data_IF_604582955116
#
_entry.id   IF_604582955116
#
_cell.length_a   1.000
_cell.length_b   1.000
_cell.length_c   1.000
_cell.angle_alpha   90.00
_cell.angle_beta   90.00
_cell.angle_gamma   90.00
#
_symmetry.space_group_name_H-M   'P 1'
#
loop_
_entity.id
_entity.type
_entity.pdbx_description
1 polymer ?
#
# COMPACT_ATOMS: atom_id res chain seq x y z
N UNK A 1 -19.11 -3.25 -17.71
CA UNK A 1 -18.29 -2.84 -17.03
C UNK A 1 -17.76 -3.74 -16.58
N UNK A 2 -15.55 -3.51 -16.61
CA UNK A 2 -14.81 -4.76 -16.17
C UNK A 2 -15.34 -5.55 -14.69
N UNK A 3 -16.19 -7.01 -14.38
CA UNK A 3 -16.50 -7.17 -13.14
C UNK A 3 -15.56 -8.62 -13.48
N UNK A 4 -15.40 -9.11 -14.54
CA UNK A 4 -14.61 -10.48 -14.22
C UNK A 4 -13.53 -10.28 -15.16
N UNK A 5 -12.41 -11.49 -15.12
CA UNK A 5 -11.43 -11.65 -15.33
C UNK A 5 -11.60 -11.97 -16.86
N UNK A 6 -12.71 -12.62 -17.55
CA UNK A 6 -13.05 -12.91 -19.35
C UNK A 6 -13.37 -11.54 -19.82
N UNK A 7 -13.61 -10.11 -19.09
CA UNK A 7 -14.01 -9.23 -19.63
C UNK A 7 -12.94 -8.45 -19.75
N UNK A 8 -11.29 -8.99 -19.46
CA UNK A 8 -10.05 -8.27 -19.16
C UNK A 8 -8.94 -9.18 -20.64
N UNK A 9 -8.23 -8.04 -21.32
CA UNK A 9 -7.63 -9.03 -22.34
C UNK A 9 -6.61 -8.56 -21.70
N UNK A 10 -5.44 -9.36 -21.34
CA UNK A 10 -4.19 -8.93 -20.83
C UNK A 10 -3.09 -8.87 -21.64
N UNK A 11 -2.00 -8.13 -21.46
CA UNK A 11 -0.82 -8.25 -22.19
C UNK A 11 0.03 -9.28 -22.44
N UNK A 12 0.37 -10.01 -23.64
CA UNK A 12 1.53 -11.14 -23.60
C UNK A 12 2.54 -10.33 -24.07
N UNK A 13 3.36 -10.92 -23.95
CA UNK A 13 5.27 -10.76 -24.59
C UNK A 13 4.94 -9.96 -25.95
N UNK A 14 4.56 -10.87 -26.79
CA UNK A 14 3.98 -10.61 -28.36
C UNK A 14 3.71 -8.84 -28.15
N UNK A 15 2.46 -8.99 -27.61
CA UNK A 15 1.63 -7.63 -27.73
C UNK A 15 2.25 -6.53 -27.30
N UNK A 16 3.08 -6.44 -26.17
CA UNK A 16 3.87 -5.55 -25.74
C UNK A 16 5.20 -5.16 -26.27
N UNK A 17 5.72 -6.64 -27.39
CA UNK A 17 7.00 -6.41 -28.47
C UNK A 17 6.28 -5.00 -29.37
N UNK A 18 4.66 -5.62 -29.86
CA UNK A 18 4.59 -4.99 -31.07
C UNK A 18 4.28 -3.19 -30.42
N UNK A 19 3.45 -2.68 -29.02
CA UNK A 19 3.40 -2.06 -28.34
C UNK A 19 4.31 -0.99 -28.05
N UNK A 20 5.72 -1.54 -27.95
CA UNK A 20 7.08 -1.06 -28.20
C UNK A 20 8.00 -0.50 -29.24
N UNK A 21 7.40 -1.07 -30.51
CA UNK A 21 7.43 -0.76 -31.70
C UNK A 21 6.54 0.13 -32.36
N UNK A 22 5.32 0.40 -31.91
CA UNK A 22 4.83 1.46 -31.68
C UNK A 22 5.03 2.76 -31.02
N UNK A 23 5.24 2.31 -30.02
CA UNK A 23 5.92 4.05 -29.11
C UNK A 23 7.09 4.05 -29.41
N UNK A 24 7.92 3.59 -30.46
CA UNK A 24 9.26 3.76 -31.06
C UNK A 24 9.06 4.92 -32.15
N UNK A 25 8.15 4.62 -32.63
CA UNK A 25 7.63 5.46 -33.89
C UNK A 25 6.96 6.73 -33.83
N UNK A 26 5.97 7.04 -32.79
CA UNK A 26 5.72 8.09 -32.03
C UNK A 26 4.98 7.70 -30.68
N UNK A 27 5.97 8.19 -29.78
CA UNK A 27 6.24 8.11 -28.05
C UNK A 27 4.78 9.25 -27.51
N UNK A 28 4.76 10.02 -28.38
CA UNK A 28 3.36 10.78 -27.93
C UNK A 28 2.41 10.60 -28.10
N UNK A 29 2.14 9.87 -29.26
CA UNK A 29 0.60 9.63 -29.49
C UNK A 29 0.44 8.34 -28.60
N UNK A 30 1.51 7.10 -29.00
CA UNK A 30 1.37 5.82 -28.51
C UNK A 30 1.69 5.76 -27.11
N UNK A 31 2.44 6.65 -26.32
CA UNK A 31 2.65 6.41 -25.21
C UNK A 31 1.12 6.62 -24.45
N UNK A 32 0.19 7.18 -24.38
CA UNK A 32 -1.10 7.21 -23.30
C UNK A 32 -1.92 5.87 -23.61
N UNK A 33 -2.25 5.89 -24.72
CA UNK A 33 -2.64 4.58 -25.62
C UNK A 33 -2.53 2.89 -24.87
N UNK A 34 -1.09 2.79 -25.02
CA UNK A 34 -0.27 1.09 -24.45
C UNK A 34 -0.12 1.58 -23.42
N UNK A 35 0.52 2.90 -22.63
CA UNK A 35 0.65 3.23 -21.09
C UNK A 35 2.11 2.89 -20.85
N UNK A 36 2.61 3.53 -21.92
CA UNK A 36 4.31 3.18 -21.84
C UNK A 36 4.99 4.26 -21.99
N UNK A 37 5.62 4.86 -20.78
CA UNK A 37 6.08 5.85 -20.40
C UNK A 37 7.67 5.95 -20.95
N UNK A 38 8.01 4.45 -21.30
CA UNK A 38 10.29 4.29 -21.51
C UNK A 38 9.70 2.82 -21.54
N UNK A 39 10.79 2.11 -22.29
CA UNK A 39 11.36 0.96 -22.57
C UNK A 39 11.88 0.41 -21.30
N UNK A 40 11.55 -0.38 -20.43
CA UNK A 40 11.72 -0.81 -19.30
C UNK A 40 13.68 -1.18 -19.61
N UNK A 41 14.07 -0.87 -18.66
CA UNK A 41 15.87 -1.16 -18.46
C UNK A 41 15.98 -2.81 -18.15
N UNK A 42 14.72 -3.66 -17.15
CA UNK A 42 14.46 -4.79 -17.28
C UNK A 42 14.50 -5.60 -18.15
N UNK A 43 14.17 -5.43 -19.62
CA UNK A 43 14.23 -6.09 -20.89
C UNK A 43 15.27 -6.83 -21.27
N UNK A 44 16.56 -6.20 -20.88
CA UNK A 44 18.02 -6.80 -20.82
C UNK A 44 18.43 -7.75 -20.35
N UNK A 45 17.34 -8.57 -19.67
CA UNK A 45 17.78 -9.48 -18.27
C UNK A 45 17.02 -10.49 -19.31
N UNK A 46 17.90 -11.60 -19.64
CA UNK A 46 17.56 -12.97 -20.63
C UNK A 46 16.73 -13.49 -20.27
N UNK A 47 16.17 -13.91 -18.97
CA UNK A 47 15.06 -14.75 -18.17
C UNK A 47 14.13 -13.31 -17.51
N UNK A 48 13.52 -12.42 -18.20
CA UNK A 48 12.78 -11.43 -17.31
C UNK A 48 11.62 -11.35 -18.15
N UNK A 49 10.48 -11.35 -18.03
CA UNK A 49 9.67 -10.74 -18.83
C UNK A 49 8.74 -10.02 -18.44
N UNK A 50 8.71 -9.23 -18.30
CA UNK A 50 8.09 -7.95 -17.56
C UNK A 50 6.35 -7.77 -17.92
N UNK A 51 5.47 -8.79 -18.62
CA UNK A 51 4.17 -8.90 -18.49
C UNK A 51 3.94 -9.86 -17.41
N UNK A 52 4.82 -10.89 -16.81
CA UNK A 52 4.59 -11.86 -15.99
C UNK A 52 4.93 -11.94 -14.85
N UNK A 53 6.40 -11.54 -14.83
CA UNK A 53 7.11 -11.31 -13.50
C UNK A 53 7.25 -9.50 -13.12
N UNK A 54 6.32 -8.93 -13.00
CA UNK A 54 5.83 -7.79 -12.30
C UNK A 54 4.78 -7.84 -12.07
N UNK A 55 4.57 -8.57 -10.49
CA UNK A 55 2.87 -8.57 -9.68
C UNK A 55 2.96 -8.11 -8.78
N UNK A 56 1.01 -7.16 -9.18
CA UNK A 56 0.63 -6.09 -8.25
C UNK A 56 0.87 -6.54 -6.74
N UNK A 57 1.23 -5.27 -6.12
CA UNK A 57 1.52 -4.62 -4.52
C UNK A 57 0.23 -4.59 -3.55
N UNK A 58 0.04 -5.59 -3.15
CA UNK A 58 -1.17 -5.76 -2.05
C UNK A 58 -0.87 -4.29 -1.25
N UNK A 59 -0.20 -3.92 -0.71
CA UNK A 59 -0.33 -2.48 0.03
C UNK A 59 -0.20 -1.43 -0.86
N UNK A 60 0.07 -1.18 -1.51
CA UNK A 60 -0.49 0.23 -2.67
C UNK A 60 -1.73 -0.57 -2.75
N UNK A 61 -2.29 -1.53 -3.69
CA UNK A 61 -3.32 -1.74 -3.99
C UNK A 61 -4.35 -2.22 -3.27
N UNK A 62 -4.35 -2.99 -2.03
CA UNK A 62 -5.58 -3.22 -0.99
C UNK A 62 -5.23 -1.82 -0.01
N UNK A 63 -4.10 -1.50 0.97
CA UNK A 63 -3.80 -0.98 2.03
C UNK A 63 -4.05 0.67 1.76
N UNK A 64 -3.45 1.17 0.40
CA UNK A 64 -3.35 2.55 0.11
C UNK A 64 -4.33 2.68 -0.68
N UNK A 65 -4.72 2.07 -1.83
CA UNK A 65 -6.03 2.36 -2.51
C UNK A 65 -6.89 2.39 -2.84
N UNK A 66 -7.53 0.68 -2.52
CA UNK A 66 -8.98 -0.11 -2.58
C UNK A 66 -9.22 0.01 -0.91
N UNK A 67 -8.59 0.34 0.10
CA UNK A 67 -9.27 0.48 1.14
C UNK A 67 -9.69 2.22 1.35
N UNK A 68 -8.92 2.81 0.83
CA UNK A 68 -8.64 4.26 0.58
C UNK A 68 -10.14 4.75 0.35
N UNK A 69 -10.36 3.91 -1.18
CA UNK A 69 -11.72 4.11 -2.08
C UNK A 69 -12.58 3.34 -1.50
N UNK A 70 -13.21 1.92 -1.07
CA UNK A 70 -13.72 1.96 -0.45
C UNK A 70 -14.50 2.56 1.41
N UNK A 71 -13.52 2.94 2.13
CA UNK A 71 -13.50 3.90 2.92
C UNK A 71 -14.41 4.79 3.02
N UNK A 72 -13.74 5.47 1.30
CA UNK A 72 -14.20 7.03 1.02
C UNK A 72 -16.00 6.77 1.12
N UNK A 73 -15.99 5.55 0.21
CA UNK A 73 -17.22 5.59 -0.39
C UNK A 73 -18.43 4.62 0.80
N UNK A 74 -18.40 3.80 1.78
CA UNK A 74 -18.74 3.69 2.09
C UNK A 74 -19.02 4.71 3.65
N UNK A 75 -18.15 5.07 4.09
CA UNK A 75 -18.40 6.17 5.47
C UNK A 75 -19.12 7.63 4.87
N UNK A 76 -18.86 8.11 3.34
CA UNK A 76 -18.84 9.38 2.75
C UNK A 76 -20.81 8.99 2.65
N UNK A 77 -21.10 7.44 2.06
CA UNK A 77 -22.41 8.01 2.04
C UNK A 77 -23.01 7.31 3.76
N UNK A 78 -22.99 6.68 4.63
CA UNK A 78 -23.18 6.54 5.86
C UNK A 78 -23.55 8.04 6.56
N UNK A 79 -22.75 8.72 5.92
CA UNK A 79 -23.30 10.23 6.52
C UNK A 79 -23.88 10.98 6.31
N UNK A 80 -24.16 10.49 4.67
CA UNK A 80 -24.92 11.22 3.38
C UNK A 80 -26.14 11.34 4.58
N UNK A 81 -26.06 9.55 4.00
CA UNK A 81 -27.73 8.68 4.54
C UNK A 81 -28.21 9.03 6.19
N UNK A 82 -27.37 9.80 7.16
CA UNK A 82 -27.15 9.81 8.55
C UNK A 82 -27.57 8.68 9.24
N UNK A 83 -27.23 7.73 8.70
CA UNK A 83 -27.04 6.43 9.24
C UNK A 83 -25.67 6.52 10.74
N UNK A 84 -24.80 7.66 10.14
CA UNK A 84 -23.48 8.11 11.56
C UNK A 84 -23.73 9.76 11.02
N UNK A 85 -23.73 10.49 11.79
CA UNK A 85 -23.32 11.83 11.64
C UNK A 85 -21.96 12.37 11.72
N UNK A 86 -21.44 13.33 11.24
CA UNK A 86 -20.57 14.08 11.28
C UNK A 86 -19.29 13.75 12.44
N UNK A 87 -19.58 14.28 13.06
CA UNK A 87 -19.12 14.06 14.62
C UNK A 87 -18.91 12.52 14.98
N UNK A 88 -19.45 11.46 14.44
CA UNK A 88 -18.97 10.06 14.60
C UNK A 88 -17.75 9.92 14.51
N UNK A 89 -17.53 10.85 13.21
CA UNK A 89 -15.95 10.33 12.59
C UNK A 89 -15.17 10.58 13.76
N UNK A 90 -15.34 11.28 14.65
CA UNK A 90 -14.53 11.63 15.66
C UNK A 90 -14.18 10.08 17.12
N UNK A 91 -15.07 9.46 16.91
CA UNK A 91 -14.86 7.61 17.26
C UNK A 91 -13.71 7.22 17.30
N UNK A 92 -13.17 7.30 15.30
CA UNK A 92 -11.87 7.07 15.27
C UNK A 92 -11.00 7.55 16.07
N UNK A 93 -10.21 9.04 16.37
CA UNK A 93 -9.55 8.98 17.36
C UNK A 93 -9.89 8.99 18.39
N UNK A 94 -10.78 9.05 19.28
CA UNK A 94 -11.36 8.51 20.54
C UNK A 94 -11.24 6.85 21.03
N UNK A 95 -11.11 5.95 20.01
CA UNK A 95 -10.95 4.65 19.87
C UNK A 95 -9.81 4.13 20.73
N UNK A 96 -10.23 3.09 21.90
CA UNK A 96 -8.60 2.88 22.98
C UNK A 96 -8.37 1.69 22.01
N UNK A 97 -7.33 1.85 20.87
CA UNK A 97 -6.34 0.95 20.14
C UNK A 97 -5.09 0.09 21.19
N UNK A 98 -5.64 -0.78 21.31
CA UNK A 98 -4.81 -2.26 21.68
C UNK A 98 -3.12 -2.02 21.50
N UNK A 99 -2.77 -3.28 22.42
CA UNK A 99 -0.86 -2.69 22.65
C UNK A 99 -0.44 -3.14 21.12
N UNK A 100 -1.12 -4.01 20.63
CA UNK A 100 -0.73 -4.26 19.20
C UNK A 100 -1.01 -3.54 17.85
N UNK A 101 -2.19 -2.05 18.14
CA UNK A 101 -2.75 -1.12 17.02
C UNK A 101 -1.47 0.13 17.52
N UNK A 102 -1.30 0.48 19.04
CA UNK A 102 -1.05 1.90 19.22
C UNK A 102 -0.03 2.08 18.42
N UNK A 103 1.28 2.04 17.63
CA UNK A 103 2.36 2.36 17.28
C UNK A 103 1.28 3.02 15.81
N UNK A 104 0.06 2.02 15.25
CA UNK A 104 -0.29 2.62 14.11
C UNK A 104 -1.65 2.59 14.25
N UNK A 105 -1.83 3.71 15.15
CA UNK A 105 -3.00 4.64 15.50
C UNK A 105 -3.63 4.85 14.77
N UNK A 106 -4.88 5.12 13.81
CA UNK A 106 -4.95 5.71 12.53
C UNK A 106 -5.54 7.15 12.43
N UNK A 107 -4.99 8.03 11.60
CA UNK A 107 -5.63 9.13 11.49
C UNK A 107 -6.99 10.14 11.23
N UNK A 108 -7.00 10.82 12.25
CA UNK A 108 -8.88 11.06 11.51
C UNK A 108 -9.30 11.37 10.29
N UNK A 109 -10.21 10.83 10.29
CA UNK A 109 -11.15 10.62 8.78
C UNK A 109 -11.97 11.97 8.05
N UNK A 110 -11.56 12.93 7.40
CA UNK A 110 -11.50 14.34 7.03
C UNK A 110 -12.60 14.67 6.60
N UNK A 111 -13.94 15.53 6.20
CA UNK A 111 -14.73 15.50 5.49
C UNK A 111 -14.28 15.59 4.16
N UNK A 112 -13.23 16.58 4.03
CA UNK A 112 -12.63 16.70 2.86
C UNK A 112 -12.41 15.46 2.21
N UNK A 113 -11.90 14.51 2.59
CA UNK A 113 -11.59 13.08 2.22
C UNK A 113 -12.60 12.46 1.76
N UNK A 114 -14.24 12.28 2.78
CA UNK A 114 -15.55 11.95 2.33
C UNK A 114 -15.92 12.27 0.90
N UNK A 115 -15.60 13.96 0.78
CA UNK A 115 -15.74 14.61 -0.56
C UNK A 115 -15.16 14.62 -1.59
N UNK A 116 -13.91 13.42 -1.52
CA UNK A 116 -13.18 13.31 -2.94
C UNK A 116 -12.64 14.38 -2.81
N UNK A 117 -12.01 15.42 -2.16
CA UNK A 117 -11.29 16.92 -2.01
C UNK A 117 -10.13 16.70 -1.20
N UNK A 118 -9.60 15.51 -0.99
CA UNK A 118 -8.44 14.78 -0.14
C UNK A 118 -8.19 13.56 -0.18
N UNK A 119 -6.80 12.70 -0.46
CA UNK A 119 -6.47 11.85 -0.36
C UNK A 119 -6.48 10.96 1.39
N UNK A 120 -6.51 9.61 1.93
CA UNK A 120 -6.67 9.69 3.07
C UNK A 120 -5.75 10.19 3.43
N UNK A 121 -5.35 10.21 4.67
CA UNK A 121 -4.03 10.75 5.55
C UNK A 121 -3.81 9.15 6.05
N UNK A 122 -1.99 9.33 6.63
CA UNK A 122 -1.39 7.80 6.99
C UNK A 122 -0.80 7.00 6.61
N UNK A 123 -0.32 6.14 6.98
CA UNK A 123 0.93 4.97 6.14
C UNK A 123 -0.34 3.94 6.24
N UNK A 124 0.39 2.93 4.67
CA UNK A 124 -0.41 2.25 5.12
C UNK A 124 -0.45 1.07 6.41
N UNK A 125 0.01 0.75 7.03
CA UNK A 125 -0.48 0.45 8.48
C UNK A 125 -1.63 1.02 9.34
N UNK A 126 -1.50 2.21 8.85
CA UNK A 126 -2.59 3.09 10.07
C UNK A 126 -3.96 2.97 9.30
N UNK A 127 -3.82 2.90 7.94
CA UNK A 127 -5.05 2.48 6.91
C UNK A 127 -5.53 1.31 7.46
N UNK A 128 -4.53 0.14 7.72
CA UNK A 128 -5.20 -1.05 7.35
C UNK A 128 -5.57 -1.35 9.34
N UNK A 129 -5.33 -0.84 10.41
CA UNK A 129 -6.02 -0.57 11.30
C UNK A 129 -6.81 -0.07 11.58
N UNK A 130 -7.26 1.22 10.65
CA UNK A 130 -8.43 1.47 10.61
C UNK A 130 -9.62 0.62 10.28
N UNK A 131 -9.07 -0.33 8.85
CA UNK A 131 -10.12 -0.90 7.88
C UNK A 131 -10.36 -2.05 8.33
N UNK A 132 -9.19 -2.64 9.63
CA UNK A 132 -9.62 -3.87 10.57
C UNK A 132 -10.24 -3.50 11.46
N UNK A 133 -10.39 -2.61 12.28
CA UNK A 133 -11.07 -2.13 13.64
C UNK A 133 -12.70 -1.26 13.43
N UNK A 134 -13.04 -1.18 12.23
CA UNK A 134 -13.72 -0.44 11.45
C UNK A 134 -15.24 -1.02 12.19
N UNK A 135 -15.68 -1.82 12.05
CA UNK A 135 -16.59 -2.67 12.83
C UNK A 135 -16.36 -2.39 14.65
N UNK A 136 -15.34 -2.67 14.54
CA UNK A 136 -15.45 -2.34 16.99
C UNK A 136 -15.78 -0.74 16.84
N UNK A 137 -15.40 -0.42 16.05
CA UNK A 137 -15.72 1.54 15.77
C UNK A 137 -17.31 1.85 15.83
N UNK A 138 -17.83 1.13 15.00
CA UNK A 138 -19.19 0.96 14.35
C UNK A 138 -20.28 0.34 14.20
N UNK A 139 -19.73 -1.11 15.01
CA UNK A 139 -21.00 -2.10 15.05
C UNK A 139 -22.09 -1.95 15.58
N UNK A 140 -22.11 -0.70 16.48
CA UNK A 140 -23.56 -0.31 17.45
C UNK A 140 -24.47 0.80 16.66
N UNK A 141 -24.08 1.44 15.45
CA UNK A 141 -24.45 2.56 14.68
C UNK A 141 -24.81 2.11 14.02
N UNK A 142 -24.34 0.98 13.14
CA UNK A 142 -24.85 0.19 11.79
C UNK A 142 -25.61 -0.16 11.83
N UNK A 143 -27.15 -0.46 11.25
CA UNK A 143 -27.90 -1.52 10.91
C UNK A 143 -27.13 -2.84 10.26
N UNK A 144 -27.39 -3.85 10.66
CA UNK A 144 -27.71 -4.83 9.87
C UNK A 144 -28.38 -4.74 8.63
N UNK A 145 -27.53 -5.72 7.83
CA UNK A 145 -27.95 -5.49 6.14
C UNK A 145 -27.52 -4.38 5.83
N UNK A 146 -27.36 -3.37 6.27
CA UNK A 146 -26.88 -1.81 5.60
C UNK A 146 -26.19 -2.22 3.99
N UNK A 147 -26.65 -1.69 3.15
CA UNK A 147 -25.70 -1.81 1.62
C UNK A 147 -24.81 -1.10 1.47
N UNK A 148 -23.94 -0.34 2.13
CA UNK A 148 -22.67 0.53 2.41
C UNK A 148 -21.85 -0.66 2.82
N UNK A 149 -22.68 -0.93 3.88
CA UNK A 149 -21.73 -1.32 4.95
C UNK A 149 -20.68 -3.57 4.24
N UNK A 150 -22.46 -3.52 4.17
CA UNK A 150 -22.26 -5.21 3.05
C UNK A 150 -20.76 -4.40 1.52
N UNK A 151 -20.94 -3.69 1.22
CA UNK A 151 -19.94 -3.50 0.34
C UNK A 151 -18.23 -3.21 1.08
N UNK A 152 -18.19 -2.66 2.34
CA UNK A 152 -16.93 -2.56 3.31
C UNK A 152 -17.06 -4.57 3.37
N UNK A 153 -18.15 -4.79 4.20
CA UNK A 153 -17.91 -6.25 4.31
C UNK A 153 -17.32 -7.23 3.12
N UNK A 154 -17.88 -7.09 2.17
CA UNK A 154 -17.36 -7.84 0.86
C UNK A 154 -16.22 -7.34 0.32
N UNK A 155 -15.29 -6.14 0.95
CA UNK A 155 -14.40 -5.84 0.29
C UNK A 155 -12.75 -6.56 1.40
N UNK A 156 -13.35 -6.06 2.79
CA UNK A 156 -12.71 -7.15 3.97
C UNK A 156 -12.64 -8.33 3.87
N UNK A 157 -13.47 -8.98 3.18
CA UNK A 157 -13.17 -10.53 2.71
C UNK A 157 -12.32 -10.60 2.16
N UNK A 158 -12.08 -10.11 0.95
CA UNK A 158 -11.09 -9.96 -0.16
C UNK A 158 -9.70 -9.79 0.67
N UNK A 159 -9.49 -8.53 1.38
CA UNK A 159 -8.56 -7.85 2.19
C UNK A 159 -8.34 -9.04 3.31
N UNK A 160 -8.91 -10.33 3.83
CA UNK A 160 -8.94 -11.34 4.96
C UNK A 160 -7.90 -12.00 4.32
N UNK A 161 -8.01 -12.56 3.15
CA UNK A 161 -7.79 -13.91 2.48
C UNK A 161 -6.46 -13.37 1.41
N UNK A 162 -6.25 -12.68 1.35
CA UNK A 162 -4.90 -12.00 0.11
C UNK A 162 -4.14 -11.32 0.90
N UNK A 163 -4.55 -10.96 2.08
CA UNK A 163 -3.51 -10.23 2.92
C UNK A 163 -2.91 -11.47 4.19
N UNK A 164 -3.60 -12.93 3.97
CA UNK A 164 -3.01 -14.25 5.11
C UNK A 164 -1.82 -14.14 4.81
N UNK A 165 -0.98 -14.75 5.47
CA UNK A 165 0.40 -15.19 5.51
C UNK A 165 0.15 -16.77 5.39
N UNK A 166 -0.52 -17.60 4.67
CA UNK A 166 -0.73 -18.79 4.30
C UNK A 166 -2.31 -18.87 3.22
N UNK A 167 -2.09 -19.35 2.39
CA UNK A 167 -3.32 -18.48 1.52
C UNK A 167 -3.44 -20.42 0.44
N UNK A 168 -4.18 -21.20 0.89
CA UNK A 168 -4.40 -22.81 0.41
C UNK A 168 -4.94 -22.39 -1.35
N UNK A 169 -4.48 -23.30 -1.79
CA UNK A 169 -4.82 -23.38 -3.48
C UNK A 169 -6.00 -23.89 -3.74
N UNK A 170 -6.80 -24.35 -2.82
CA UNK A 170 -8.15 -24.62 -2.96
C UNK A 170 -9.04 -23.38 -2.78
N UNK A 171 -8.93 -22.28 -2.10
CA UNK A 171 -9.38 -20.95 -1.72
C UNK A 171 -9.05 -19.87 -2.93
N UNK A 172 -8.17 -20.34 -3.74
CA UNK A 172 -7.65 -19.38 -4.64
C UNK A 172 -8.99 -19.08 -6.28
N UNK A 173 -9.80 -20.27 -6.17
CA UNK A 173 -10.94 -19.88 -7.32
C UNK A 173 -11.58 -19.11 -6.11
N UNK A 174 -12.28 -19.57 -4.89
CA UNK A 174 -13.01 -18.85 -3.99
C UNK A 174 -12.73 -17.53 -4.07
N UNK A 175 -11.58 -16.81 -3.65
CA UNK A 175 -11.11 -15.39 -3.61
C UNK A 175 -11.25 -14.71 -5.05
N UNK A 176 -11.52 -15.74 -6.27
CA UNK A 176 -11.78 -15.01 -8.04
C UNK A 176 -13.15 -14.92 -7.32
N UNK A 177 -14.18 -15.61 -7.18
CA UNK A 177 -15.29 -15.46 -7.00
C UNK A 177 -15.84 -14.15 -5.73
N UNK A 178 -15.43 -14.01 -4.95
CA UNK A 178 -15.41 -13.10 -4.24
C UNK A 178 -14.99 -11.54 -4.77
N UNK A 179 -13.67 -11.65 -5.02
CA UNK A 179 -13.67 -10.52 -6.34
C UNK A 179 -14.49 -9.43 -7.22
N UNK A 180 -14.86 -10.89 -8.12
CA UNK A 180 -15.95 -10.40 -8.90
C UNK A 180 -17.35 -9.89 -7.86
N UNK A 181 -17.64 -10.87 -6.65
CA UNK A 181 -19.08 -10.29 -6.14
C UNK A 181 -18.88 -9.22 -5.47
N UNK A 182 -17.72 -8.57 -5.06
CA UNK A 182 -17.15 -7.25 -4.57
C UNK A 182 -17.18 -6.11 -5.83
N UNK A 183 -16.73 -6.02 -7.07
CA UNK A 183 -16.87 -5.04 -7.78
C UNK A 183 -17.95 -4.70 -8.54
N UNK A 184 -18.94 -5.85 -8.14
CA UNK A 184 -20.37 -5.99 -9.21
C UNK A 184 -21.01 -5.18 -7.88
N UNK A 185 -21.41 -5.35 -6.91
CA UNK A 185 -21.87 -4.83 -5.58
C UNK A 185 -21.36 -3.27 -5.48
N UNK A 186 -19.86 -2.93 -5.44
CA UNK A 186 -19.44 -1.79 -5.17
C UNK A 186 -20.35 -0.69 -6.51
N UNK A 187 -20.13 -1.54 -8.06
CA UNK A 187 -20.20 -0.36 -9.19
C UNK A 187 -22.24 -0.72 -9.27
N UNK A 188 -22.79 -1.70 -8.31
CA UNK A 188 -23.87 -1.48 -8.38
C UNK A 188 -24.58 0.06 -7.72
N UNK A 189 -23.85 -0.58 -5.96
CA UNK A 189 -24.28 0.60 -5.06
C UNK A 189 -23.37 2.33 -5.53
N UNK A 190 -22.86 2.25 -6.40
CA UNK A 190 -21.74 3.42 -6.48
C UNK A 190 -21.30 3.60 -8.07
N UNK A 191 -22.55 3.72 -8.63
CA UNK A 191 -22.72 3.93 -10.00
C UNK A 191 -21.74 4.99 -10.80
N UNK A 192 -21.88 6.41 -10.05
CA UNK A 192 -21.03 7.38 -10.12
C UNK A 192 -19.46 7.11 -10.19
N UNK A 193 -19.22 6.21 -9.15
CA UNK A 193 -18.31 6.13 -8.53
C UNK A 193 -16.74 5.27 -9.82
N UNK A 194 -15.84 5.84 -9.91
CA UNK A 194 -14.89 5.43 -11.05
C UNK A 194 -14.02 3.85 -10.04
N UNK A 195 -14.40 2.50 -11.38
CA UNK A 195 -13.19 1.48 -10.72
C UNK A 195 -12.06 2.00 -11.19
N UNK A 196 -10.85 2.21 -9.89
CA UNK A 196 -10.24 2.42 -10.01
C UNK A 196 -8.64 1.37 -10.46
N UNK A 197 -7.97 1.30 -10.97
CA UNK A 197 -6.57 0.96 -11.48
C UNK A 197 -6.29 -0.21 -10.24
N UNK A 198 -6.35 0.42 -8.86
CA UNK A 198 -6.06 -0.36 -7.88
C UNK A 198 -7.17 -1.49 -7.71
N UNK A 199 -8.60 -1.08 -7.57
CA UNK A 199 -9.49 -2.48 -7.30
C UNK A 199 -9.63 -3.18 -8.35
N UNK A 200 -9.24 -2.65 -9.90
CA UNK A 200 -9.56 -3.71 -11.06
C UNK A 200 -7.97 -4.48 -10.91
N UNK A 201 -6.81 -4.19 -10.26
CA UNK A 201 -5.75 -5.14 -9.76
C UNK A 201 -6.27 -6.54 -9.53
N UNK A 202 -7.35 -6.27 -8.18
CA UNK A 202 -7.81 -7.31 -7.94
C UNK A 202 -8.32 -8.79 -8.49
N UNK A 203 -8.90 -8.61 -9.90
CA UNK A 203 -9.30 -9.41 -10.68
C UNK A 203 -8.02 -10.62 -11.35
N UNK A 204 -6.53 -10.01 -11.12
CA UNK A 204 -5.41 -10.57 -11.14
C UNK A 204 -4.81 -11.63 -9.94
N UNK A 205 -5.24 -11.22 -9.10
CA UNK A 205 -4.41 -11.45 -7.68
C UNK A 205 -4.76 -13.53 -7.02
N UNK A 206 -5.91 -13.81 -8.13
CA UNK A 206 -5.88 -15.26 -7.98
C UNK A 206 -4.96 -15.74 -9.13
N UNK A 207 -4.27 -15.14 -10.13
CA UNK A 207 -3.57 -15.72 -10.69
C UNK A 207 -1.73 -15.75 -10.82
N UNK A 208 -1.79 -14.27 -9.94
CA UNK A 208 -0.57 -13.97 -9.39
C UNK A 208 -0.29 -15.00 -8.01
N UNK A 209 -1.36 -15.28 -7.11
CA UNK A 209 -1.04 -16.14 -5.79
C UNK A 209 -0.58 -17.27 -6.28
N UNK A 210 -1.51 -18.19 -7.75
CA UNK A 210 -1.26 -19.47 -8.01
C UNK A 210 0.56 -19.31 -8.50
N UNK A 211 0.82 -18.48 -8.69
CA UNK A 211 2.44 -18.05 -9.16
C UNK A 211 3.38 -17.84 -8.36
N UNK A 212 3.03 -16.80 -7.59
CA UNK A 212 4.28 -16.22 -6.87
C UNK A 212 3.97 -16.82 -5.20
N UNK A 213 2.37 -17.21 -4.65
CA UNK A 213 2.33 -17.35 -3.61
C UNK A 213 1.44 -16.17 -2.71
N UNK A 214 1.33 -16.28 -1.19
CA UNK A 214 0.62 -14.88 -0.77
C UNK A 214 0.60 -13.86 -1.23
N UNK A 215 0.40 -12.41 -1.56
CA UNK A 215 0.98 -11.25 -2.02
C UNK A 215 1.69 -10.84 -1.05
N UNK A 216 1.39 -10.96 0.30
CA UNK A 216 2.15 -10.11 1.42
C UNK A 216 3.71 -10.95 1.31
N UNK A 217 4.12 -11.76 1.22
CA UNK A 217 5.29 -12.09 0.41
C UNK A 217 6.26 -11.26 0.16
N UNK A 218 5.45 -10.40 -1.05
CA UNK A 218 5.96 -9.62 -2.32
C UNK A 218 5.52 -8.28 -2.40
N UNK A 219 5.03 -8.23 -1.33
CA UNK A 219 4.51 -5.98 -1.31
C UNK A 219 5.29 -5.01 -0.96
N UNK A 220 5.44 -4.34 -1.01
CA UNK A 220 5.81 -2.91 -0.85
C UNK A 220 6.33 -2.63 0.96
N UNK A 221 6.03 -3.58 1.76
CA UNK A 221 5.88 -2.22 3.00
C UNK A 221 7.36 -2.24 3.53
N UNK A 222 7.81 -3.61 3.60
CA UNK A 222 9.24 -3.60 4.15
C UNK A 222 10.36 -2.64 3.06
N UNK A 223 10.33 -2.59 2.13
CA UNK A 223 11.09 -1.37 1.10
C UNK A 223 10.65 -0.41 1.34
N UNK A 224 9.23 0.15 1.55
CA UNK A 224 9.46 1.68 2.22
C UNK A 224 9.46 2.07 3.34
N UNK A 225 9.46 1.17 4.31
CA UNK A 225 10.00 0.99 5.64
C UNK A 225 11.28 1.42 5.81
N UNK A 226 12.60 0.51 4.68
CA UNK A 226 13.58 0.93 4.98
C UNK A 226 13.71 2.16 4.30
N UNK A 227 12.56 2.14 3.13
CA UNK A 227 13.31 4.22 2.22
C UNK A 227 13.18 4.76 3.42
N UNK A 228 12.61 5.07 4.33
CA UNK A 228 12.38 5.93 5.70
C UNK A 228 13.75 6.37 6.18
N UNK A 229 14.45 5.37 6.38
CA UNK A 229 15.33 5.67 6.89
C UNK A 229 16.43 6.61 6.35
N UNK A 230 16.43 6.63 4.91
CA UNK A 230 17.25 7.54 3.94
C UNK A 230 16.73 8.27 3.91
N UNK A 231 15.29 8.90 3.50
CA UNK A 231 14.52 9.91 3.58
C UNK A 231 14.70 10.53 4.88
N UNK A 232 14.93 10.64 5.92
CA UNK A 232 15.24 11.13 7.51
C UNK A 232 16.90 11.82 7.35
N UNK A 233 17.15 10.85 6.56
CA UNK A 233 18.81 11.69 6.73
C UNK A 233 19.11 12.32 5.44
N UNK A 234 18.81 12.14 4.58
CA UNK A 234 18.29 13.14 3.68
C UNK A 234 18.21 14.20 4.18
N UNK A 235 16.92 14.60 4.63
CA UNK A 235 16.33 15.56 5.51
C UNK A 235 16.72 16.35 6.74
N UNK A 236 17.44 15.42 7.57
CA UNK A 236 18.86 16.03 8.11
C UNK A 236 19.81 16.83 7.28
N UNK A 237 20.82 15.63 7.12
CA UNK A 237 22.03 16.47 6.39
C UNK A 237 21.96 17.27 5.58
N UNK A 238 20.50 18.10 4.85
CA UNK A 238 20.56 19.07 3.93
C UNK A 238 21.97 19.51 3.35
N UNK A 239 22.42 17.74 2.27
CA UNK A 239 23.47 18.37 1.81
C UNK A 239 22.95 17.51 0.60
N UNK A 240 23.09 18.06 -0.88
CA UNK A 240 22.33 17.52 -2.00
C UNK A 240 23.58 17.03 -2.75
N UNK A 241 24.80 17.74 -2.77
CA UNK A 241 25.84 17.12 -3.52
C UNK A 241 26.71 15.70 -2.79
N UNK A 242 26.71 14.89 -4.00
CA UNK A 242 26.59 13.34 -4.30
C UNK A 242 25.51 12.71 -3.27
N UNK A 243 24.46 13.25 -3.08
CA UNK A 243 23.86 12.29 -2.04
C UNK A 243 23.63 11.17 -1.83
N UNK A 244 23.76 9.83 -2.91
CA UNK A 244 24.09 8.69 -2.76
C UNK A 244 25.10 8.27 -2.40
N UNK A 245 26.14 8.54 -2.51
CA UNK A 245 27.42 8.30 -1.67
C UNK A 245 27.18 8.48 -0.41
N UNK A 246 26.34 9.53 0.11
CA UNK A 246 26.04 10.06 1.48
C UNK A 246 25.35 9.07 2.03
N UNK A 247 23.63 8.58 1.66
CA UNK A 247 23.70 8.07 1.85
C UNK A 247 23.72 6.35 2.01
N UNK A 248 24.28 5.64 1.14
CA UNK A 248 25.04 4.93 0.97
C UNK A 248 26.45 4.55 1.69
N UNK A 249 27.22 5.66 1.86
CA UNK A 249 28.50 5.78 3.60
C UNK A 249 27.85 5.89 4.66
N UNK A 250 26.96 5.89 4.81
CA UNK A 250 25.72 6.52 6.31
C UNK A 250 25.28 4.77 6.64
N UNK A 251 24.47 4.61 5.31
CA UNK A 251 23.68 3.10 5.35
C UNK A 251 25.04 1.58 5.87
N UNK A 252 26.31 1.69 5.53
CA UNK A 252 27.12 1.42 5.06
C UNK A 252 27.75 1.00 7.14
N UNK A 253 28.08 1.90 7.29
CA UNK A 253 28.36 2.48 8.58
C UNK A 253 27.20 1.87 9.72
N UNK A 254 26.18 2.07 9.67
CA UNK A 254 25.03 1.75 10.28
C UNK A 254 24.68 0.32 10.52
N UNK A 255 24.90 -0.56 9.00
CA UNK A 255 25.24 -2.12 8.89
C UNK A 255 26.88 -2.74 9.31
N UNK A 256 27.65 -1.75 9.49
CA UNK A 256 29.14 -1.90 10.29
C UNK A 256 28.69 -2.32 11.94
N UNK A 257 27.69 -1.14 12.28
CA UNK A 257 27.60 -0.96 13.41
C UNK A 257 27.07 -2.18 14.41
N UNK A 258 25.63 -2.18 13.03
CA UNK A 258 24.41 -3.33 13.92
C UNK A 258 25.42 -4.88 13.37
N UNK A 259 26.45 -5.20 12.52
CA UNK A 259 26.91 -6.20 12.47
C UNK A 259 27.67 -6.65 13.56
N UNK A 260 28.53 -5.57 14.06
CA UNK A 260 29.34 -5.37 15.30
C UNK A 260 29.13 -6.48 16.48
N UNK A 261 28.13 -6.41 16.53
CA UNK A 261 27.30 -7.14 18.03
C UNK A 261 27.72 -6.87 19.01
N UNK A 262 27.48 -7.11 19.97
CA UNK A 262 27.73 -6.71 21.75
C UNK A 262 29.23 -6.63 21.97
N UNK A 263 29.82 -6.33 21.01
CA UNK A 263 31.64 -6.65 21.88
C UNK A 263 31.64 -4.75 21.90
N UNK A 264 30.50 -3.93 22.13
CA UNK A 264 30.49 -2.50 22.45
C UNK A 264 28.98 -2.56 23.24
N UNK A 265 28.79 -3.05 23.60
CA UNK A 265 27.48 -3.10 24.52
C UNK A 265 28.11 -3.43 26.00
N UNK A 266 29.21 -2.17 26.97
CA UNK A 266 29.12 -2.30 28.59
C UNK A 266 27.44 -2.21 28.56
N UNK A 267 26.86 -2.45 29.65
CA UNK A 267 25.79 -2.39 30.27
C UNK A 267 25.69 -0.77 30.83
N UNK A 268 25.54 0.09 30.02
CA UNK A 268 25.11 1.96 30.71
C UNK A 268 24.22 1.52 31.03
N UNK A 269 23.88 1.23 32.46
CA UNK A 269 22.57 2.24 32.82
C UNK A 269 22.87 3.42 33.14
N UNK A 270 22.25 4.48 32.21
CA UNK A 270 21.72 5.57 32.80
C UNK A 270 19.93 6.19 32.79
N UNK A 271 20.46 6.54 33.70
CA UNK A 271 18.99 7.27 34.10
C UNK A 271 18.72 8.47 33.95
N UNK A 272 17.81 8.95 32.76
CA UNK A 272 17.41 9.88 32.11
C UNK A 272 17.95 10.08 31.14
N UNK A 273 18.52 9.75 30.07
CA UNK A 273 19.16 9.48 29.39
C UNK A 273 18.41 10.03 27.89
N UNK A 274 17.98 10.50 26.95
CA UNK A 274 17.68 10.46 26.38
C UNK A 274 17.86 9.34 24.78
N UNK A 275 17.54 8.29 24.79
CA UNK A 275 18.05 7.47 23.17
C UNK A 275 18.21 8.19 22.05
N UNK A 276 19.24 8.15 21.90
CA UNK A 276 19.45 9.14 20.33
C UNK A 276 19.48 8.04 18.85
N UNK A 277 18.71 8.65 18.03
CA UNK A 277 18.59 7.56 16.87
C UNK A 277 20.24 7.70 16.53
N UNK A 278 20.87 6.50 15.66
CA UNK A 278 21.83 6.80 15.03
C UNK A 278 22.14 7.43 13.72
N UNK A 279 20.80 7.57 13.37
CA UNK A 279 20.91 8.88 12.11
C UNK A 279 20.35 10.30 12.46
N UNK A 280 20.77 10.37 13.72
CA UNK A 280 20.96 11.97 13.87
C UNK A 280 22.06 12.40 14.48
N UNK A 281 23.07 11.48 14.51
CA UNK A 281 24.26 11.93 14.68
C UNK A 281 24.87 12.50 13.64
N UNK A 282 25.49 13.91 13.97
CA UNK A 282 26.50 14.71 13.02
C UNK A 282 27.34 13.81 12.47
N UNK A 283 27.68 14.05 11.24
CA UNK A 283 28.92 13.55 10.27
C UNK A 283 29.92 14.18 10.63
N UNK A 284 30.71 13.08 11.20
CA UNK A 284 32.18 13.54 11.67
C UNK A 284 32.92 14.16 10.26
N UNK A 285 33.04 15.58 10.21
CA UNK A 285 33.93 16.19 9.40
C UNK A 285 34.94 15.36 9.41
N UNK A 286 36.19 14.74 8.50
CA UNK A 286 37.41 13.85 8.55
C UNK A 286 38.01 15.09 8.95
N UNK A 287 38.11 15.52 10.07
CA UNK A 287 38.93 16.12 10.79
C UNK A 287 40.77 15.17 10.61
N UNK A 288 41.28 16.19 9.54
CA UNK A 288 42.86 15.59 8.97
C UNK A 288 43.11 14.90 9.72
N UNK A 289 43.71 13.61 9.47
CA UNK A 289 45.19 13.07 10.19
C UNK A 289 45.97 13.11 8.98
N UNK A 290 47.06 14.30 9.39
CA UNK A 290 48.57 14.13 8.64
C UNK A 290 48.70 13.75 6.81
#
# INVERSE_FOLDING_TARGET
MLHRLDDCVERTSETYKSHLEAFALDPTVNGPIYGIASASPLQTLENFDITEQLPPDAMHDILEGGMECVIRQVLGSLVGDQVIRKQDLERISSFKYGFHDKKATPLAVTIAFLNGKASMMGSASQKWCLFRLLPQIYAEVVPEGNSHWEVYLAYRHIADISLAEKIPRSCVPYLQVKVEEFLELYTVQYPNAAVTPKLHFLLHYPKYILKYGPPRRYWGMRFEAKHSYFKSIASKTKNFKNICLTLATRHQLLQAYELSGNMLNSDLETTGAKQLNLGDLPEQSAVGSS
#
